data_IF_519130711796
#
_entry.id   IF_519130711796
#
_cell.length_a   1.000
_cell.length_b   1.000
_cell.length_c   1.000
_cell.angle_alpha   90.00
_cell.angle_beta   90.00
_cell.angle_gamma   90.00
#
_symmetry.space_group_name_H-M   'P 1'
#
loop_
_entity.id
_entity.type
_entity.pdbx_description
1 polymer ?
#
# COMPACT_ATOMS: atom_id res chain seq x y z
N UNK A 1 -7.24 -0.59 -19.26
CA UNK A 1 -6.95 -0.99 -21.39
C UNK A 1 -6.40 -2.35 -20.59
N UNK A 2 -6.54 -3.58 -21.42
CA UNK A 2 -5.43 -4.90 -21.55
C UNK A 2 -4.97 -5.40 -19.98
N UNK A 3 -6.33 -5.44 -18.74
CA UNK A 3 -5.95 -5.69 -17.67
C UNK A 3 -7.27 -6.36 -17.19
N UNK A 4 -7.41 -7.39 -16.07
CA UNK A 4 -8.63 -8.25 -15.55
C UNK A 4 -9.34 -8.28 -16.56
N UNK A 5 -9.41 -8.86 -17.72
CA UNK A 5 -10.37 -8.74 -18.87
C UNK A 5 -10.82 -7.48 -19.35
N UNK A 6 -10.45 -6.68 -19.12
CA UNK A 6 -11.25 -5.22 -19.60
C UNK A 6 -10.19 -4.99 -21.10
N UNK A 7 -11.38 -4.88 -22.42
CA UNK A 7 -10.86 -4.73 -23.92
C UNK A 7 -9.32 -3.75 -23.82
N UNK A 8 -8.55 -3.53 -24.68
CA UNK A 8 -7.35 -2.98 -25.36
C UNK A 8 -6.88 -2.92 -26.46
N UNK A 9 -5.91 -2.23 -27.12
CA UNK A 9 -5.38 -2.00 -27.64
C UNK A 9 -4.44 -3.60 -28.49
N UNK A 10 -3.83 -4.11 -27.21
CA UNK A 10 -2.75 -5.70 -27.31
C UNK A 10 -3.98 -6.95 -28.36
N UNK A 11 -5.25 -6.33 -27.81
CA UNK A 11 -6.38 -7.14 -28.42
C UNK A 11 -6.69 -7.31 -30.43
N UNK A 12 -5.76 -6.29 -30.29
CA UNK A 12 -5.51 -5.67 -31.98
C UNK A 12 -4.38 -5.66 -32.38
N UNK A 13 -3.49 -6.22 -31.85
CA UNK A 13 -2.11 -6.13 -31.66
C UNK A 13 -1.56 -4.79 -31.99
N UNK A 14 -2.27 -4.05 -31.37
CA UNK A 14 -1.50 -2.76 -31.10
C UNK A 14 -0.62 -2.40 -29.53
N UNK A 15 0.24 -1.44 -29.36
CA UNK A 15 0.58 -0.78 -28.64
C UNK A 15 -0.20 0.17 -27.37
N UNK A 16 0.28 -0.14 -26.39
CA UNK A 16 -0.84 1.24 -25.21
C UNK A 16 -0.33 2.39 -25.88
N UNK A 17 1.13 2.93 -26.57
CA UNK A 17 1.00 4.09 -27.03
C UNK A 17 -0.08 4.35 -28.31
N UNK A 18 -0.12 3.26 -29.51
CA UNK A 18 -1.02 3.34 -30.25
C UNK A 18 -2.85 3.73 -29.97
N UNK A 19 -2.99 2.75 -28.63
CA UNK A 19 -4.46 2.94 -28.14
C UNK A 19 -4.45 4.58 -27.53
N UNK A 20 -3.78 5.02 -27.21
CA UNK A 20 -3.60 5.98 -25.66
C UNK A 20 -3.21 7.50 -26.97
N UNK A 21 -3.04 7.28 -27.78
CA UNK A 21 -2.73 8.13 -29.05
C UNK A 21 -3.57 8.70 -29.97
N UNK A 22 -4.21 7.06 -30.43
CA UNK A 22 -5.94 7.43 -30.97
C UNK A 22 -6.51 8.59 -30.41
N UNK A 23 -7.10 7.96 -28.91
CA UNK A 23 -8.02 8.80 -28.20
C UNK A 23 -7.19 10.44 -27.53
N UNK A 24 -5.93 10.60 -27.62
CA UNK A 24 -5.54 11.66 -28.06
C UNK A 24 -5.60 13.00 -28.76
N UNK A 25 -5.90 12.24 -29.97
CA UNK A 25 -5.45 12.99 -31.36
C UNK A 25 -7.23 13.07 -31.45
N UNK A 26 -8.53 12.47 -31.24
CA UNK A 26 -9.25 12.51 -31.22
C UNK A 26 -10.22 14.29 -30.03
N UNK A 27 -9.20 13.97 -28.77
CA UNK A 27 -9.33 14.90 -27.84
C UNK A 27 -8.57 16.65 -27.70
N UNK A 28 -7.74 16.41 -28.96
CA UNK A 28 -6.76 17.37 -29.13
C UNK A 28 -7.37 18.77 -29.79
N UNK A 29 -8.08 18.46 -30.35
CA UNK A 29 -9.22 19.76 -31.31
C UNK A 29 -10.01 20.62 -29.62
N UNK A 30 -10.04 19.65 -28.78
CA UNK A 30 -11.22 20.46 -27.76
C UNK A 30 -10.41 20.49 -26.00
N UNK A 31 -8.72 20.69 -26.61
CA UNK A 31 -7.84 20.58 -25.58
C UNK A 31 -8.10 19.63 -23.83
N UNK A 32 -8.91 18.34 -24.55
CA UNK A 32 -8.45 17.16 -23.75
C UNK A 32 -7.31 16.34 -23.63
N UNK A 33 -7.24 15.85 -22.71
CA UNK A 33 -6.30 14.78 -21.59
C UNK A 33 -6.62 13.53 -22.08
N UNK A 34 -5.52 12.24 -22.43
CA UNK A 34 -5.98 10.96 -21.34
C UNK A 34 -4.97 10.34 -21.25
N UNK A 35 -5.81 9.83 -19.90
CA UNK A 35 -5.33 9.73 -18.54
C UNK A 35 -5.43 8.34 -18.62
N UNK A 36 -3.89 7.54 -18.74
CA UNK A 36 -3.66 5.99 -19.40
C UNK A 36 -3.39 4.95 -18.42
N UNK A 37 -3.83 4.40 -17.99
CA UNK A 37 -3.25 3.31 -16.53
C UNK A 37 -2.77 2.52 -16.74
N UNK A 38 -1.39 2.74 -16.52
CA UNK A 38 -0.17 1.70 -16.46
C UNK A 38 -0.42 0.13 -15.27
N UNK A 39 -1.87 0.22 -14.72
CA UNK A 39 -2.05 -1.32 -13.89
C UNK A 39 -2.22 -1.88 -14.78
N UNK A 40 -1.57 -2.95 -15.83
CA UNK A 40 -1.12 -3.75 -16.86
C UNK A 40 -0.68 -5.32 -16.04
N UNK A 41 -0.82 -6.00 -16.28
CA UNK A 41 -0.10 -7.57 -16.02
C UNK A 41 -1.29 -8.33 -16.64
N UNK A 42 -0.42 -9.39 -17.11
CA UNK A 42 -0.54 -10.76 -17.64
C UNK A 42 -0.25 -12.02 -17.12
N UNK A 43 -1.55 -12.71 -16.87
CA UNK A 43 -0.78 -14.32 -15.97
C UNK A 43 -0.30 -15.44 -17.04
N UNK A 44 -0.37 -15.14 -18.36
CA UNK A 44 0.29 -15.84 -19.25
C UNK A 44 1.93 -15.93 -19.63
N UNK A 45 2.49 -14.31 -18.74
CA UNK A 45 3.23 -14.01 -18.98
C UNK A 45 4.22 -14.87 -18.07
N UNK A 46 5.06 -15.60 -17.70
CA UNK A 46 5.66 -16.14 -16.66
C UNK A 46 6.88 -15.41 -16.12
N UNK A 47 6.64 -13.80 -15.51
CA UNK A 47 7.23 -13.22 -14.95
C UNK A 47 6.55 -12.38 -14.10
N UNK A 48 7.54 -12.22 -12.73
CA UNK A 48 6.70 -11.83 -11.63
C UNK A 48 6.13 -10.95 -12.03
N UNK A 49 4.95 -10.48 -11.47
CA UNK A 49 3.76 -9.59 -11.92
C UNK A 49 4.57 -8.38 -11.42
N UNK A 50 5.36 -7.85 -10.12
CA UNK A 50 6.12 -5.96 -9.87
C UNK A 50 6.46 -5.83 -11.01
N UNK A 51 7.02 -6.80 -12.29
CA UNK A 51 7.76 -6.14 -12.86
C UNK A 51 7.23 -5.72 -14.21
N UNK A 52 5.98 -6.47 -14.38
CA UNK A 52 5.46 -6.20 -15.87
C UNK A 52 4.34 -4.47 -16.03
N UNK A 53 4.48 -4.08 -15.18
CA UNK A 53 3.95 -2.76 -15.76
C UNK A 53 5.08 -1.92 -16.25
N UNK A 54 6.34 -1.87 -15.66
CA UNK A 54 7.61 -1.30 -16.14
C UNK A 54 7.86 -1.87 -17.28
N UNK A 55 8.21 -3.57 -17.67
CA UNK A 55 8.32 -4.07 -19.10
C UNK A 55 8.01 -3.18 -20.09
N UNK A 56 6.01 -3.46 -19.47
CA UNK A 56 5.16 -2.78 -20.62
C UNK A 56 5.13 -1.33 -21.22
N UNK A 57 5.53 -0.64 -20.14
CA UNK A 57 5.61 1.33 -20.23
C UNK A 57 7.00 1.56 -21.07
N UNK A 58 8.17 1.19 -20.15
CA UNK A 58 9.29 1.23 -20.58
C UNK A 58 9.71 1.86 -21.68
N UNK A 59 9.45 0.46 -22.90
CA UNK A 59 9.91 0.50 -24.25
C UNK A 59 9.02 1.31 -25.34
N UNK A 60 7.80 2.45 -24.49
CA UNK A 60 6.93 3.42 -25.17
C UNK A 60 7.52 4.59 -24.74
N UNK A 61 8.70 4.80 -24.03
CA UNK A 61 8.82 6.45 -23.56
C UNK A 61 9.32 7.24 -24.80
N UNK A 62 8.47 7.96 -24.64
CA UNK A 62 8.45 9.66 -25.82
C UNK A 62 7.60 8.78 -27.15
N UNK A 63 6.45 7.99 -27.12
CA UNK A 63 5.62 7.59 -28.30
C UNK A 63 4.67 8.01 -27.53
N UNK A 64 3.90 8.43 -26.79
CA UNK A 64 2.65 8.75 -26.31
C UNK A 64 2.99 10.42 -26.74
N UNK A 65 1.73 10.55 -27.20
CA UNK A 65 1.28 11.77 -27.68
C UNK A 65 1.64 13.09 -26.11
N UNK A 66 1.79 14.53 -26.69
CA UNK A 66 1.78 15.42 -25.49
C UNK A 66 0.38 15.93 -24.43
N UNK A 67 -0.60 15.30 -25.11
CA UNK A 67 -1.81 15.42 -24.53
C UNK A 67 -1.93 13.88 -23.79
N UNK A 68 -1.08 12.76 -23.55
CA UNK A 68 -1.68 11.73 -22.50
C UNK A 68 -0.64 11.62 -21.36
N UNK A 69 -1.14 11.34 -20.49
CA UNK A 69 -0.21 11.04 -18.91
C UNK A 69 -0.58 9.62 -18.57
N UNK A 70 0.72 9.01 -18.15
CA UNK A 70 0.71 7.76 -17.91
C UNK A 70 0.43 7.33 -16.56
N UNK A 71 -0.66 7.31 -16.34
CA UNK A 71 -1.41 7.09 -14.88
C UNK A 71 -1.07 5.39 -13.79
N UNK A 72 0.13 6.03 -12.80
CA UNK A 72 0.80 5.11 -12.42
C UNK A 72 0.55 5.07 -10.41
N UNK A 73 0.20 3.53 -10.01
CA UNK A 73 0.02 3.37 -8.99
C UNK A 73 1.49 3.80 -8.19
N UNK A 74 1.16 4.04 -6.97
CA UNK A 74 2.31 4.40 -5.82
C UNK A 74 2.96 3.11 -5.48
N UNK A 75 2.64 1.96 -5.89
CA UNK A 75 3.66 0.61 -5.50
C UNK A 75 2.87 -0.17 -7.04
N UNK A 76 4.00 -1.36 -7.17
CA UNK A 76 3.89 -2.44 -8.91
C UNK A 76 2.99 -3.29 -8.32
N UNK A 77 2.50 -3.65 -7.49
CA UNK A 77 1.25 -4.56 -7.43
C UNK A 77 -0.25 -4.11 -7.38
N UNK A 78 -0.86 -3.18 -6.34
CA UNK A 78 -1.78 -3.04 -5.79
C UNK A 78 -2.41 -2.49 -4.71
N UNK A 79 -2.06 -1.43 -4.12
CA UNK A 79 -2.47 -0.43 -3.39
C UNK A 79 -2.33 -0.93 -1.71
N UNK A 80 -1.44 -2.12 -1.59
CA UNK A 80 -1.05 -2.85 -0.30
C UNK A 80 -0.54 -1.86 0.82
N UNK A 81 -0.78 -2.20 2.27
CA UNK A 81 -0.86 -1.92 3.22
C UNK A 81 0.94 -0.41 3.17
N UNK A 82 1.62 -1.47 2.49
CA UNK A 82 3.06 -0.95 1.95
C UNK A 82 3.94 -1.81 0.79
N UNK A 83 4.40 -0.88 0.30
CA UNK A 83 4.68 -1.15 -1.43
C UNK A 83 5.92 -0.47 -1.43
N UNK A 84 7.04 -0.65 -1.94
CA UNK A 84 8.23 0.13 -2.74
C UNK A 84 7.69 0.75 -3.44
N UNK A 85 8.22 2.05 -3.80
CA UNK A 85 7.57 3.17 -4.71
C UNK A 85 7.68 2.46 -6.24
N UNK A 86 6.57 2.44 -6.94
CA UNK A 86 6.61 1.98 -8.78
C UNK A 86 7.76 2.55 -9.47
N UNK A 87 8.88 1.13 -9.75
CA UNK A 87 10.00 1.33 -10.42
C UNK A 87 9.61 2.31 -11.91
N UNK A 88 8.94 2.72 -12.13
CA UNK A 88 8.26 3.55 -13.44
C UNK A 88 8.31 4.99 -12.96
N UNK A 89 8.51 5.54 -11.74
CA UNK A 89 8.88 6.89 -11.71
C UNK A 89 10.19 6.95 -11.59
N UNK A 90 10.74 7.63 -12.67
CA UNK A 90 12.10 8.06 -13.19
C UNK A 90 12.31 7.43 -14.37
N UNK A 91 11.77 6.36 -14.60
CA UNK A 91 12.42 5.47 -15.97
C UNK A 91 11.45 5.95 -17.63
N UNK A 92 10.45 6.81 -17.32
CA UNK A 92 10.20 7.61 -18.24
C UNK A 92 10.33 8.66 -19.08
N UNK A 93 11.24 9.18 -18.93
CA UNK A 93 11.80 11.14 -19.04
C UNK A 93 10.91 11.64 -20.12
N UNK A 94 10.69 11.03 -20.82
CA UNK A 94 10.04 11.54 -22.01
C UNK A 94 8.72 11.50 -22.17
N UNK A 95 7.44 10.91 -21.26
CA UNK A 95 6.48 10.75 -21.36
C UNK A 95 6.28 11.46 -19.73
N UNK A 96 4.89 12.11 -19.65
CA UNK A 96 4.31 12.70 -18.43
C UNK A 96 3.89 11.25 -17.39
N UNK A 97 4.33 11.24 -16.54
CA UNK A 97 3.97 10.10 -15.42
C UNK A 97 2.69 11.14 -14.65
N UNK A 98 1.97 10.50 -14.20
CA UNK A 98 0.74 11.10 -13.03
C UNK A 98 0.78 9.65 -11.70
N UNK A 99 0.74 9.99 -10.80
CA UNK A 99 0.37 9.36 -9.56
C UNK A 99 -0.95 8.51 -9.51
N UNK A 100 -0.95 7.63 -9.39
CA UNK A 100 -2.77 6.78 -8.76
C UNK A 100 -2.41 6.98 -7.13
N UNK A 101 -3.02 7.38 -6.17
CA UNK A 101 -3.51 6.58 -4.94
C UNK A 101 -4.49 6.40 -4.78
N UNK A 102 -5.19 5.28 -3.76
CA UNK A 102 -5.93 4.66 -3.41
C UNK A 102 -6.43 5.27 -1.96
N UNK A 103 -7.64 5.98 -1.96
CA UNK A 103 -7.97 6.80 -1.02
C UNK A 103 -8.85 5.88 0.35
N UNK A 104 -9.44 5.10 -0.74
CA UNK A 104 -10.18 3.98 -0.11
C UNK A 104 -9.72 3.07 0.21
N UNK A 105 -9.85 2.32 1.50
CA UNK A 105 -9.41 1.28 2.31
C UNK A 105 -9.29 -0.19 2.05
N UNK A 106 -9.37 -0.25 0.87
CA UNK A 106 -9.52 -1.77 -0.03
C UNK A 106 -8.66 -2.82 0.85
N UNK A 107 -7.78 -2.70 0.67
CA UNK A 107 -6.36 -3.23 1.52
C UNK A 107 -6.33 -3.34 2.79
N UNK A 108 -6.74 -2.00 3.20
CA UNK A 108 -6.62 -1.05 4.76
C UNK A 108 -7.66 -1.43 5.93
N UNK A 109 -8.54 -2.33 5.58
CA UNK A 109 -9.72 -2.68 6.62
C UNK A 109 -10.94 -1.54 6.51
N UNK A 110 -11.22 -1.39 4.95
CA UNK A 110 -12.42 -1.06 4.47
C UNK A 110 -13.12 0.20 5.41
N UNK A 111 -13.97 0.33 5.82
CA UNK A 111 -14.51 1.45 6.79
C UNK A 111 -14.72 1.20 8.24
N UNK A 112 -13.87 0.48 8.74
CA UNK A 112 -13.86 -0.09 10.17
C UNK A 112 -12.66 0.34 10.32
N UNK A 113 -11.45 0.57 9.96
CA UNK A 113 -10.32 0.74 10.77
C UNK A 113 -9.49 2.40 10.04
N UNK A 114 -9.55 2.42 11.23
CA UNK A 114 -8.32 3.88 11.45
C UNK A 114 -6.95 3.93 10.48
N UNK A 115 -6.83 4.52 9.46
CA UNK A 115 -5.34 4.11 8.78
C UNK A 115 -5.44 5.93 8.28
N UNK A 116 -4.65 6.47 8.91
CA UNK A 116 -4.45 7.95 8.01
C UNK A 116 -3.38 7.59 7.08
N UNK A 117 -3.97 7.77 5.82
CA UNK A 117 -3.29 7.88 4.42
C UNK A 117 -2.33 8.81 4.56
N UNK A 118 -2.28 10.03 5.15
CA UNK A 118 -1.08 10.95 4.68
C UNK A 118 0.28 11.09 4.70
N UNK A 119 0.70 9.75 5.74
CA UNK A 119 2.10 9.04 5.58
C UNK A 119 2.03 8.19 4.97
N UNK A 120 1.45 7.41 3.96
CA UNK A 120 1.66 6.80 2.84
C UNK A 120 2.01 7.35 1.55
N UNK A 121 1.03 8.37 1.43
CA UNK A 121 1.13 9.59 0.20
C UNK A 121 2.54 10.20 -0.03
N UNK A 122 3.23 10.94 1.60
CA UNK A 122 4.03 11.48 2.07
C UNK A 122 5.70 11.04 1.62
N UNK A 123 5.24 9.28 2.18
CA UNK A 123 6.10 8.62 2.26
C UNK A 123 6.78 7.98 0.47
N UNK A 124 5.75 7.82 -0.28
CA UNK A 124 5.82 7.77 -1.51
C UNK A 124 6.44 8.88 -2.46
N UNK A 125 5.78 10.23 -2.49
CA UNK A 125 5.91 11.63 -2.81
C UNK A 125 7.46 11.74 -2.46
N UNK A 126 7.79 11.78 -1.38
CA UNK A 126 9.20 11.69 -0.98
C UNK A 126 10.56 10.42 -1.44
N UNK A 127 10.11 9.64 -1.95
CA UNK A 127 10.47 8.84 -2.21
C UNK A 127 11.70 9.24 -3.27
N UNK A 128 12.80 8.95 -2.74
CA UNK A 128 14.27 9.78 -3.82
C UNK A 128 14.51 8.45 -5.09
N UNK A 129 14.08 8.66 -6.26
CA UNK A 129 14.66 7.60 -7.53
C UNK A 129 15.91 7.73 -7.73
N UNK A 130 16.63 8.78 -7.94
CA UNK A 130 17.95 8.93 -8.36
C UNK A 130 17.58 8.88 -9.52
N UNK A 131 16.48 9.24 -10.03
CA UNK A 131 16.39 8.93 -12.08
C UNK A 131 17.60 10.33 -12.46
N UNK A 132 18.15 11.57 -12.01
CA UNK A 132 18.60 12.74 -12.33
C UNK A 132 19.92 12.27 -11.10
N UNK A 133 20.19 11.55 -10.61
CA UNK A 133 20.91 11.83 -9.46
C UNK A 133 20.27 12.42 -8.08
N UNK A 134 20.59 12.71 -6.78
CA UNK A 134 20.27 12.78 -5.46
C UNK A 134 18.94 13.96 -5.40
N UNK A 135 18.17 13.76 -4.83
CA UNK A 135 16.69 14.87 -5.03
C UNK A 135 16.19 14.53 -6.59
N UNK A 136 15.87 13.47 -6.79
CA UNK A 136 15.05 13.14 -8.30
C UNK A 136 13.74 12.46 -7.35
N UNK A 137 13.26 13.14 -6.30
CA UNK A 137 11.86 11.93 -5.62
C UNK A 137 10.79 12.14 -6.55
N UNK A 138 9.48 11.18 -6.32
CA UNK A 138 8.89 10.97 -7.01
C UNK A 138 7.76 12.05 -7.10
N UNK A 139 7.66 12.78 -6.39
CA UNK A 139 7.06 14.09 -6.52
C UNK A 139 7.62 15.64 -7.24
N UNK A 140 8.71 15.29 -8.01
CA UNK A 140 9.34 16.02 -8.73
C UNK A 140 9.11 15.35 -10.29
N UNK A 141 8.97 14.40 -10.47
CA UNK A 141 8.63 13.49 -11.85
C UNK A 141 6.93 13.85 -11.81
N UNK A 142 6.20 13.72 -10.85
CA UNK A 142 4.93 13.60 -11.49
C UNK A 142 4.12 14.97 -11.45
N UNK A 143 4.98 16.55 -10.92
CA UNK A 143 4.82 17.65 -11.02
C UNK A 143 5.44 18.12 -12.29
N UNK A 144 5.82 17.57 -12.82
CA UNK A 144 6.96 17.47 -14.15
C UNK A 144 8.34 18.55 -14.13
N UNK A 145 8.84 19.12 -12.52
CA UNK A 145 9.58 19.84 -12.30
C UNK A 145 11.17 18.99 -12.75
N UNK A 146 11.34 17.65 -12.81
CA UNK A 146 12.43 16.99 -13.03
C UNK A 146 12.95 16.83 -14.49
N UNK A 147 11.77 17.10 -15.62
CA UNK A 147 11.74 16.41 -17.04
C UNK A 147 11.77 17.86 -17.80
N UNK A 148 10.60 18.80 -17.19
CA UNK A 148 10.31 19.59 -17.56
C UNK A 148 8.77 19.32 -18.79
N UNK A 149 8.08 18.63 -17.98
CA UNK A 149 6.74 18.61 -18.32
C UNK A 149 5.87 19.42 -18.15
N UNK A 150 4.97 19.92 -19.63
CA UNK A 150 3.91 21.18 -19.10
C UNK A 150 2.26 20.38 -18.88
N UNK A 151 2.20 19.09 -18.42
CA UNK A 151 0.97 18.30 -17.78
C UNK A 151 1.72 18.17 -16.98
N UNK A 152 0.91 17.92 -15.59
CA UNK A 152 1.05 17.20 -14.39
C UNK A 152 0.15 16.67 -13.96
N UNK A 153 -0.35 15.76 -13.03
CA UNK A 153 -1.34 15.17 -12.26
C UNK A 153 -1.16 14.27 -11.44
N UNK A 154 -2.36 13.58 -10.34
CA UNK A 154 -2.57 13.29 -9.69
C UNK A 154 -3.56 12.32 -9.09
N UNK A 155 -4.17 11.59 -9.32
CA UNK A 155 -5.60 10.76 -9.42
C UNK A 155 -5.88 10.08 -7.62
N UNK A 156 -6.78 10.18 -6.99
CA UNK A 156 -7.19 9.76 -5.67
C UNK A 156 -8.18 8.78 -6.51
N UNK A 157 -8.00 7.09 -5.67
CA UNK A 157 -9.41 6.51 -5.92
C UNK A 157 -10.28 6.57 -4.86
N UNK A 158 -11.37 7.90 -4.93
CA UNK A 158 -12.18 8.07 -3.54
C UNK A 158 -12.95 7.11 -2.96
N UNK A 159 -13.22 7.49 -2.01
CA UNK A 159 -13.62 6.49 -0.26
C UNK A 159 -15.00 7.53 -0.04
N UNK A 160 -15.89 7.68 -1.17
CA UNK A 160 -16.94 8.49 -0.38
C UNK A 160 -18.20 7.68 -1.51
N UNK A 161 -19.17 7.63 -0.64
CA UNK A 161 -20.75 7.32 -1.30
C UNK A 161 -21.92 8.22 -0.39
N UNK A 162 -23.00 7.21 -0.35
CA UNK A 162 -24.33 7.95 0.39
C UNK A 162 -24.08 7.88 1.74
N UNK A 163 -23.10 7.04 2.35
CA UNK A 163 -23.45 7.48 3.84
C UNK A 163 -23.47 8.97 4.55
N UNK A 164 -24.04 9.32 5.24
CA UNK A 164 -24.14 10.37 5.87
C UNK A 164 -23.26 11.81 6.54
N UNK A 165 -21.71 10.92 6.74
CA UNK A 165 -20.21 11.28 6.68
C UNK A 165 -19.70 11.11 5.53
N UNK A 166 -20.09 10.54 4.28
CA UNK A 166 -19.85 10.38 3.15
C UNK A 166 -18.89 9.23 3.04
N UNK A 167 -18.27 8.98 3.82
CA UNK A 167 -16.69 7.72 4.37
C UNK A 167 -17.10 6.45 4.47
N UNK A 168 -18.41 6.45 5.68
CA UNK A 168 -18.17 5.37 6.42
C UNK A 168 -17.67 5.65 8.02
N UNK A 169 -16.28 6.14 7.87
CA UNK A 169 -14.89 6.07 8.72
C UNK A 169 -15.21 7.34 8.81
N UNK A 170 -14.89 8.40 10.55
CA UNK A 170 -15.23 9.17 10.50
C UNK A 170 -13.40 10.06 10.03
N UNK A 171 -12.45 9.12 10.34
CA UNK A 171 -11.22 9.73 9.75
C UNK A 171 -11.04 9.55 8.29
N UNK A 172 -12.09 8.60 7.69
CA UNK A 172 -11.77 8.65 5.71
C UNK A 172 -11.90 9.56 5.44
N UNK A 173 -12.97 11.23 5.99
CA UNK A 173 -12.42 12.46 5.61
C UNK A 173 -11.27 12.87 5.86
N UNK A 174 -9.82 12.25 6.87
CA UNK A 174 -8.99 12.83 6.78
C UNK A 174 -7.89 12.43 5.14
N UNK A 175 -8.41 11.36 5.17
CA UNK A 175 -7.79 11.23 3.76
C UNK A 175 -7.92 11.73 3.11
N UNK A 176 -9.24 12.10 2.58
CA UNK A 176 -9.23 12.63 1.27
C UNK A 176 -8.91 14.08 1.16
N UNK A 177 -8.82 14.58 2.96
CA UNK A 177 -8.51 15.98 2.72
C UNK A 177 -7.09 15.69 2.99
N UNK A 178 -6.15 15.10 3.19
CA UNK A 178 -4.56 14.58 2.86
C UNK A 178 -4.37 14.55 1.73
N UNK A 179 -5.28 13.76 1.11
CA UNK A 179 -5.05 13.51 -0.61
C UNK A 179 -5.12 15.37 -1.22
N UNK A 180 -6.25 16.32 -1.02
CA UNK A 180 -6.36 17.37 -1.71
C UNK A 180 -4.81 18.07 -0.99
N UNK A 181 -4.55 18.05 0.10
CA UNK A 181 -3.53 19.08 0.10
C UNK A 181 -2.36 18.81 -0.51
N UNK A 182 -2.38 17.03 0.02
CA UNK A 182 -0.55 16.82 -0.94
C UNK A 182 -0.95 16.96 -2.53
N UNK A 183 -2.38 16.64 -3.21
CA UNK A 183 -2.07 17.42 -4.47
C UNK A 183 -2.33 18.35 -4.99
N UNK A 184 -2.18 19.67 -3.98
CA UNK A 184 -1.89 20.96 -4.06
C UNK A 184 -0.21 20.97 -3.92
N UNK A 185 -0.01 21.18 -2.96
CA UNK A 185 1.01 20.94 -2.36
C UNK A 185 1.80 19.98 -1.98
N UNK A 186 2.89 19.37 -3.01
CA UNK A 186 3.30 17.83 -1.77
C UNK A 186 4.26 18.28 -1.50
N UNK A 187 5.23 19.53 -0.88
CA UNK A 187 5.61 19.64 0.52
C UNK A 187 5.40 20.17 1.30
N UNK A 188 3.81 20.15 2.04
CA UNK A 188 3.17 20.00 3.07
C UNK A 188 3.56 19.07 4.20
N UNK A 189 3.88 18.97 5.56
CA UNK A 189 4.19 17.92 6.55
C UNK A 189 2.78 16.94 6.60
N UNK A 190 2.71 15.90 6.91
CA UNK A 190 1.58 15.24 7.30
C UNK A 190 0.90 15.85 8.46
N UNK A 191 1.65 15.79 9.51
CA UNK A 191 1.32 16.68 10.48
C UNK A 191 0.58 18.02 10.83
N UNK A 192 1.04 18.64 9.89
CA UNK A 192 0.49 20.19 9.42
C UNK A 192 -1.32 19.40 8.97
N UNK A 193 -1.24 19.12 8.07
CA UNK A 193 -1.99 18.39 7.27
C UNK A 193 -3.22 17.44 8.47
N UNK A 194 -3.13 16.97 9.39
CA UNK A 194 -3.26 16.02 10.36
C UNK A 194 -3.96 17.11 11.31
N UNK A 195 -3.29 18.43 11.54
CA UNK A 195 -4.06 19.26 12.22
C UNK A 195 -4.95 20.31 12.00
N UNK A 196 -4.64 20.17 10.70
CA UNK A 196 -5.84 21.21 9.96
C UNK A 196 -6.91 20.76 9.98
N UNK A 197 -6.84 19.04 9.56
CA UNK A 197 -8.59 18.59 9.61
C UNK A 197 -8.80 18.15 10.94
N UNK A 198 -7.59 17.95 11.75
CA UNK A 198 -8.84 17.71 13.48
C UNK A 198 -9.70 19.59 14.02
N UNK A 199 -8.79 20.20 13.64
CA UNK A 199 -9.09 22.10 13.99
C UNK A 199 -10.18 22.00 13.30
N UNK A 200 -10.67 21.57 12.28
CA UNK A 200 -11.90 22.22 11.26
C UNK A 200 -12.95 20.86 11.40
N UNK A 201 -12.67 19.63 12.25
CA UNK A 201 -13.38 18.54 12.25
C UNK A 201 -14.06 18.33 13.87
N UNK A 202 -12.88 18.95 14.42
CA UNK A 202 -13.26 17.80 15.95
C UNK A 202 -13.29 18.89 17.06
N UNK A 203 -11.84 19.62 16.91
CA UNK A 203 -11.74 20.53 18.59
C UNK A 203 -10.58 21.63 18.14
N UNK A 204 -10.60 22.57 18.71
CA UNK A 204 -9.00 23.51 18.45
C UNK A 204 -8.73 23.50 20.26
N UNK A 205 -9.42 22.24 21.38
CA UNK A 205 -8.28 22.24 22.33
C UNK A 205 -7.17 21.90 21.64
N UNK A 206 -6.29 22.39 22.36
CA UNK A 206 -4.77 21.83 21.84
C UNK A 206 -4.08 20.00 22.68
N UNK A 207 -4.84 20.27 23.38
CA UNK A 207 -4.70 18.33 24.47
C UNK A 207 -5.51 17.56 22.96
N UNK A 208 -6.39 17.66 22.77
CA UNK A 208 -7.66 17.05 21.78
C UNK A 208 -6.40 17.02 20.25
N UNK A 209 -6.36 18.05 20.01
CA UNK A 209 -5.76 18.11 18.54
C UNK A 209 -4.21 17.02 18.86
N UNK A 210 -3.16 17.30 19.88
CA UNK A 210 -1.82 16.49 20.07
C UNK A 210 -2.07 15.24 20.37
N UNK A 211 -3.66 14.80 20.94
CA UNK A 211 -3.74 13.38 21.04
C UNK A 211 -4.30 12.89 19.87
N UNK A 212 -4.89 13.38 18.96
CA UNK A 212 -5.67 12.52 17.74
C UNK A 212 -4.67 12.78 16.65
N UNK A 213 -3.70 13.79 16.94
CA UNK A 213 -2.61 13.80 15.86
C UNK A 213 -1.28 12.93 16.20
N UNK A 214 -1.43 12.89 16.93
CA UNK A 214 -0.80 11.21 17.38
C UNK A 214 -1.04 10.01 17.20
N UNK A 215 -2.35 9.75 17.49
CA UNK A 215 -3.22 8.63 17.00
C UNK A 215 -2.87 8.34 14.95
N UNK A 216 -3.20 9.50 14.98
CA UNK A 216 -3.64 9.37 13.23
C UNK A 216 -1.95 8.69 12.87
N UNK A 217 -1.09 9.54 12.75
CA UNK A 217 0.81 9.40 12.94
C UNK A 217 0.85 8.04 13.07
N UNK A 218 0.60 6.96 13.62
CA UNK A 218 0.47 5.99 14.03
C UNK A 218 -0.09 4.92 13.12
N UNK A 219 -1.23 5.03 13.10
CA UNK A 219 -2.29 4.28 12.42
C UNK A 219 -2.19 3.64 11.49
N UNK A 220 -1.27 3.92 10.31
CA UNK A 220 -0.73 3.53 8.92
C UNK A 220 0.00 2.36 9.65
N UNK A 221 0.97 2.77 10.58
CA UNK A 221 2.31 1.45 10.72
C UNK A 221 1.63 0.50 12.04
N UNK A 222 0.85 0.55 12.95
CA UNK A 222 -0.05 -0.20 13.40
C UNK A 222 -0.99 -1.62 12.36
N UNK A 223 -1.48 -0.96 11.33
CA UNK A 223 -2.37 -1.56 10.84
C UNK A 223 -1.04 -2.28 9.29
N UNK A 224 -0.20 -2.01 8.79
CA UNK A 224 0.97 -2.87 8.32
C UNK A 224 1.07 -4.14 9.08
N UNK A 225 1.93 -3.43 10.58
CA UNK A 225 2.38 -4.31 11.96
C UNK A 225 1.17 -5.69 11.85
N UNK A 226 0.58 -5.20 12.19
CA UNK A 226 -0.71 -6.66 12.06
C UNK A 226 -1.75 -7.24 10.65
N UNK A 227 -0.91 -6.02 10.07
CA UNK A 227 -1.26 -6.94 8.61
C UNK A 227 -0.55 -7.46 7.71
N UNK A 228 0.60 -7.09 7.48
CA UNK A 228 1.48 -7.22 6.42
C UNK A 228 2.91 -6.91 6.48
N UNK A 229 3.97 -7.35 7.83
CA UNK A 229 5.00 -6.37 8.08
C UNK A 229 6.02 -6.75 7.61
N UNK A 230 7.29 -6.13 7.18
CA UNK A 230 8.63 -6.88 6.74
C UNK A 230 8.57 -6.70 5.35
N UNK A 231 7.64 -6.25 4.41
CA UNK A 231 7.30 -6.00 3.34
C UNK A 231 6.60 -7.75 2.64
N UNK A 232 6.01 -8.06 3.67
CA UNK A 232 4.67 -8.91 3.33
C UNK A 232 4.07 -8.33 2.42
N UNK A 233 2.72 -8.59 1.99
CA UNK A 233 1.55 -8.14 1.11
C UNK A 233 0.46 -9.51 0.22
N UNK A 234 -0.17 -8.80 -0.06
CA UNK A 234 -1.26 -9.80 -0.84
C UNK A 234 -1.42 -11.09 -0.22
N UNK A 235 -1.71 -10.58 1.16
CA UNK A 235 -2.15 -11.90 2.02
C UNK A 235 -3.60 -11.97 2.80
N UNK A 236 -4.23 -11.18 2.24
CA UNK A 236 -5.77 -10.66 2.33
C UNK A 236 -6.71 -11.77 1.59
N UNK A 237 -8.00 -12.01 1.69
CA UNK A 237 -8.93 -12.65 1.36
C UNK A 237 -9.50 -12.58 0.17
N UNK A 238 -8.74 -13.29 -1.13
CA UNK A 238 -8.68 -13.52 -2.64
C UNK A 238 -9.62 -13.09 -3.72
N UNK A 239 -11.24 -12.70 -2.36
CA UNK A 239 -12.45 -12.26 -2.99
C UNK A 239 -12.64 -10.65 -2.25
N UNK A 240 -12.43 -11.07 -1.23
CA UNK A 240 -13.14 -9.55 -0.65
C UNK A 240 -12.12 -8.61 0.13
N UNK A 241 -11.08 -8.59 -0.06
CA UNK A 241 -10.07 -8.12 0.44
C UNK A 241 -9.96 -7.36 2.36
N UNK A 242 -11.23 -8.24 2.94
CA UNK A 242 -11.58 -7.26 4.36
C UNK A 242 -10.08 -8.16 5.44
N UNK A 243 -9.81 -9.71 5.21
CA UNK A 243 -9.45 -10.07 6.34
C UNK A 243 -8.15 -11.10 5.78
N UNK A 244 -7.16 -11.70 6.57
CA UNK A 244 -6.33 -12.53 6.51
C UNK A 244 -6.74 -13.73 5.72
N UNK A 245 -6.08 -13.61 4.41
CA UNK A 245 -6.09 -15.32 3.94
C UNK A 245 -4.42 -15.57 3.24
N UNK A 246 -3.47 -15.67 4.13
CA UNK A 246 -2.45 -16.03 3.76
C UNK A 246 -2.21 -17.24 2.96
N UNK A 247 -3.13 -18.18 3.51
CA UNK A 247 -2.71 -19.66 2.68
C UNK A 247 -4.14 -19.62 1.86
N UNK A 248 -4.15 -18.78 1.08
CA UNK A 248 -4.39 -19.01 -0.63
C UNK A 248 -3.50 -19.61 -1.73
N UNK A 249 -3.92 -20.53 -2.12
CA UNK A 249 -2.83 -21.19 -3.15
C UNK A 249 -3.62 -22.28 -4.43
N UNK A 250 -4.84 -22.57 -4.14
CA UNK A 250 -5.41 -22.72 -5.54
C UNK A 250 -6.63 -21.95 -6.36
N UNK A 251 -6.25 -20.94 -7.15
CA UNK A 251 -6.81 -20.20 -7.92
C UNK A 251 -6.56 -20.32 -9.24
N UNK A 252 -7.10 -19.91 -10.19
CA UNK A 252 -7.26 -19.85 -12.04
C UNK A 252 -5.77 -19.45 -11.89
N UNK A 253 -5.08 -18.05 -11.16
CA UNK A 253 -3.72 -17.52 -11.76
C UNK A 253 -3.21 -17.27 -10.34
N UNK A 254 -1.53 -17.52 -10.57
CA UNK A 254 -0.60 -17.70 -9.46
C UNK A 254 -0.42 -16.35 -8.56
N UNK A 255 -0.46 -15.19 -9.57
CA UNK A 255 0.14 -13.72 -9.37
C UNK A 255 -1.37 -13.42 -8.44
N UNK A 256 -2.14 -13.96 -8.04
CA UNK A 256 -3.56 -14.10 -8.01
C UNK A 256 -3.32 -14.66 -6.76
N UNK A 257 -2.74 -15.84 -5.60
CA UNK A 257 -3.05 -16.36 -4.12
C UNK A 257 -1.79 -15.53 -4.01
N UNK A 258 -1.83 -15.72 -2.75
CA UNK A 258 -0.97 -15.56 -1.41
C UNK A 258 0.11 -15.93 -1.38
N UNK A 259 0.25 -17.63 -2.05
CA UNK A 259 1.51 -17.75 -1.99
C UNK A 259 2.21 -17.84 -2.44
N UNK A 260 1.90 -17.26 -3.64
CA UNK A 260 2.57 -16.76 -4.92
C UNK A 260 3.88 -15.83 -4.33
N UNK A 261 3.60 -14.58 -3.06
CA UNK A 261 3.95 -13.38 -2.66
C UNK A 261 4.65 -13.97 -2.04
N UNK A 262 4.45 -14.35 -0.48
CA UNK A 262 5.26 -14.82 0.57
C UNK A 262 6.02 -15.53 0.63
N UNK A 263 6.01 -16.85 -0.25
CA UNK A 263 6.81 -18.07 -0.18
C UNK A 263 7.48 -19.04 0.19
N UNK A 264 6.48 -18.30 1.62
CA UNK A 264 6.89 -19.76 2.78
C UNK A 264 7.07 -20.80 2.51
N UNK A 265 8.15 -21.52 3.14
CA UNK A 265 8.57 -22.80 3.45
C UNK A 265 9.18 -23.10 4.65
N UNK A 266 9.87 -24.54 4.83
CA UNK A 266 10.46 -24.70 5.89
C UNK A 266 11.82 -24.07 5.82
N UNK A 267 12.40 -23.99 4.80
CA UNK A 267 13.80 -22.75 4.68
C UNK A 267 13.57 -21.23 5.42
N UNK A 268 12.36 -20.42 4.57
CA UNK A 268 12.34 -18.82 4.92
C UNK A 268 10.78 -18.75 4.59
N UNK A 269 10.64 -17.36 3.73
CA UNK A 269 10.13 -16.54 3.62
C UNK A 269 10.44 -15.74 3.09
N UNK A 270 9.74 -14.97 2.19
CA UNK A 270 10.01 -13.90 0.64
C UNK A 270 9.86 -14.24 -0.45
N UNK A 271 10.13 -12.77 -0.91
CA UNK A 271 10.09 -13.31 -2.92
C UNK A 271 12.03 -12.69 -2.94
N UNK A 272 12.50 -14.24 -3.59
CA UNK A 272 13.80 -13.53 -3.71
C UNK A 272 13.56 -12.28 -5.55
N UNK A 273 13.64 -11.23 -5.31
CA UNK A 273 13.52 -9.97 -6.44
C UNK A 273 15.01 -9.84 -6.27
N UNK A 274 15.99 -10.00 -6.45
CA UNK A 274 17.56 -9.59 -6.58
C UNK A 274 18.09 -10.43 -7.94
N UNK A 275 19.06 -10.07 -8.07
CA UNK A 275 19.47 -10.96 -9.34
C UNK A 275 19.87 -12.03 -9.62
N UNK A 276 19.33 -12.99 -8.31
CA UNK A 276 19.57 -14.50 -8.00
C UNK A 276 17.88 -15.17 -8.61
N UNK A 277 17.46 -13.95 -8.34
CA UNK A 277 15.22 -14.47 -8.53
C UNK A 277 14.92 -13.90 -9.76
N UNK A 278 13.93 -12.89 -9.20
CA UNK A 278 12.94 -12.15 -10.68
C UNK A 278 13.90 -11.45 -11.37
N UNK A 279 15.00 -10.41 -10.47
CA UNK A 279 15.74 -9.45 -11.29
C UNK A 279 14.95 -8.58 -11.16
N UNK A 280 14.12 -7.78 -10.47
CA UNK A 280 12.96 -6.57 -10.34
C UNK A 280 13.99 -5.96 -9.48
N UNK A 281 14.85 -5.90 -8.96
CA UNK A 281 15.62 -4.93 -8.98
C UNK A 281 16.39 -4.20 -9.55
N UNK A 282 16.42 -4.62 -10.54
CA UNK A 282 17.53 -4.29 -11.82
C UNK A 282 16.40 -3.01 -12.39
N UNK A 283 15.11 -2.92 -11.90
CA UNK A 283 14.15 -1.88 -12.66
C UNK A 283 14.55 -0.41 -12.10
N UNK A 284 15.07 -0.46 -11.03
CA UNK A 284 15.10 0.61 -10.00
C UNK A 284 16.73 1.07 -10.60
N UNK A 285 16.88 2.41 -10.10
CA UNK A 285 18.25 2.87 -10.71
C UNK A 285 19.17 2.86 -9.81
N UNK A 286 20.56 2.48 -9.96
CA UNK A 286 21.96 1.86 -9.62
C UNK A 286 21.75 2.03 -7.79
N UNK A 287 21.29 3.97 -7.37
CA UNK A 287 21.65 4.06 -5.93
C UNK A 287 20.66 3.52 -4.93
N UNK A 288 18.99 3.06 -5.59
CA UNK A 288 18.00 2.72 -4.99
C UNK A 288 18.56 0.94 -5.34
N UNK A 289 18.34 0.23 -5.88
CA UNK A 289 19.26 -0.67 -6.79
C UNK A 289 20.14 -1.46 -5.30
N UNK A 290 21.62 -0.94 -5.33
CA UNK A 290 22.43 -1.30 -4.45
C UNK A 290 22.28 -1.30 -2.93
N UNK A 291 21.15 -0.17 -2.55
CA UNK A 291 20.13 -0.53 -1.06
C UNK A 291 19.18 -1.41 -0.78
N UNK A 292 18.73 -1.55 -1.96
CA UNK A 292 17.71 -2.94 -1.77
C UNK A 292 18.44 -4.19 -2.33
N UNK A 293 18.97 -4.09 -3.24
CA UNK A 293 19.87 -5.54 -3.29
C UNK A 293 20.38 -6.12 -2.14
N UNK A 294 20.63 -6.22 -1.27
CA UNK A 294 21.37 -6.84 0.11
C UNK A 294 20.53 -6.37 1.61
N UNK A 295 20.40 -8.07 1.90
CA UNK A 295 19.56 -8.17 2.93
C UNK A 295 20.49 -7.11 4.16
N UNK A 296 21.86 -7.04 3.99
CA UNK A 296 22.25 -5.62 5.32
C UNK A 296 21.73 -4.76 5.33
N UNK A 297 21.27 -3.62 3.77
CA UNK A 297 21.34 -2.96 3.75
C UNK A 297 19.67 -2.26 2.98
N UNK A 298 18.56 -3.03 3.22
CA UNK A 298 17.90 -3.13 2.57
C UNK A 298 17.12 -2.58 3.81
N UNK A 299 15.62 -1.64 3.60
CA UNK A 299 15.23 -1.25 4.94
C UNK A 299 14.48 -2.46 5.45
N UNK A 300 14.04 -3.03 6.29
CA UNK A 300 12.97 -3.62 7.14
C UNK A 300 12.21 -4.22 6.49
N UNK A 301 11.00 -2.76 6.53
CA UNK A 301 10.08 -2.18 5.84
C UNK A 301 9.58 -3.03 4.71
N UNK A 302 11.08 -3.11 3.91
CA UNK A 302 10.68 -3.87 2.23
C UNK A 302 11.37 -5.32 2.51
N UNK A 303 12.05 -5.88 3.21
CA UNK A 303 13.08 -7.35 3.44
C UNK A 303 12.26 -7.89 2.63
N UNK A 304 11.08 -8.42 2.94
CA UNK A 304 10.45 -9.99 2.41
C UNK A 304 9.98 -9.66 1.04
N UNK A 305 9.62 -8.36 0.61
CA UNK A 305 9.55 -7.76 -0.76
C UNK A 305 10.88 -8.14 -1.51
N UNK A 306 12.04 -8.22 -1.45
CA UNK A 306 13.14 -7.91 -2.14
C UNK A 306 13.75 -9.11 -1.73
N UNK A 307 13.75 -10.15 -0.62
CA UNK A 307 14.63 -11.03 -0.40
C UNK A 307 13.67 -12.08 -0.22
N UNK A 308 14.04 -13.63 -0.06
CA UNK A 308 13.61 -14.91 0.96
C UNK A 308 14.68 -15.23 1.42
N UNK A 309 14.60 -15.27 2.86
CA UNK A 309 15.32 -15.38 3.63
C UNK A 309 14.83 -16.35 4.83
N UNK A 310 15.88 -17.11 5.34
CA UNK A 310 15.82 -17.75 6.13
C UNK A 310 14.87 -17.59 7.55
N UNK A 311 14.24 -18.71 8.45
CA UNK A 311 13.80 -18.02 9.65
C UNK A 311 14.74 -17.75 10.56
N UNK A 312 16.03 -18.07 10.53
CA UNK A 312 17.08 -17.89 11.88
C UNK A 312 17.81 -16.41 11.44
N UNK A 313 17.58 -16.09 10.04
CA UNK A 313 18.07 -14.18 9.54
C UNK A 313 18.08 -13.31 10.91
N UNK A 314 19.06 -13.03 10.82
CA UNK A 314 19.04 -11.83 12.21
C UNK A 314 18.85 -10.71 12.01
N UNK A 315 17.88 -10.12 12.35
CA UNK A 315 17.30 -8.66 11.99
C UNK A 315 17.90 -7.53 12.68
N UNK A 316 17.72 -6.25 12.71
CA UNK A 316 18.67 -5.08 13.52
C UNK A 316 18.45 -5.36 14.74
N UNK A 317 17.36 -5.67 14.57
CA UNK A 317 17.11 -6.01 16.88
C UNK A 317 17.80 -6.95 17.39
N UNK A 318 18.45 -7.74 16.49
CA UNK A 318 19.23 -8.95 17.14
C UNK A 318 18.31 -10.15 16.88
N UNK A 319 16.62 -10.34 16.82
CA UNK A 319 15.64 -11.26 16.63
C UNK A 319 16.30 -12.17 15.45
N UNK A 320 15.58 -13.36 15.96
CA UNK A 320 15.31 -14.04 14.35
C UNK A 320 14.24 -13.57 13.67
N UNK A 321 14.18 -13.97 12.34
CA UNK A 321 13.29 -13.12 11.49
C UNK A 321 11.82 -13.64 11.81
N UNK A 322 11.98 -15.08 12.20
CA UNK A 322 10.57 -15.31 12.92
C UNK A 322 10.27 -15.12 14.20
N UNK A 323 10.83 -14.30 14.80
CA UNK A 323 10.79 -14.20 16.34
C UNK A 323 10.11 -12.07 15.96
N UNK A 324 11.20 -11.70 15.47
CA UNK A 324 10.83 -10.43 14.67
C UNK A 324 9.64 -10.28 14.07
N UNK A 325 9.09 -11.10 13.21
CA UNK A 325 7.42 -11.36 12.48
C UNK A 325 6.54 -11.72 13.59
N UNK A 326 7.05 -12.09 14.48
CA UNK A 326 5.83 -12.38 15.62
C UNK A 326 5.91 -10.96 16.64
N UNK A 327 6.73 -10.56 16.84
CA UNK A 327 7.09 -9.05 17.69
C UNK A 327 5.93 -7.92 16.60
N UNK A 328 6.16 -7.44 15.21
CA UNK A 328 5.51 -7.01 14.24
C UNK A 328 4.17 -7.21 14.41
N UNK A 329 3.35 -8.56 14.18
CA UNK A 329 2.07 -8.72 14.64
C UNK A 329 1.51 -8.47 15.46
N UNK A 330 1.90 -8.71 16.95
CA UNK A 330 1.89 -8.11 18.21
C UNK A 330 1.81 -6.37 18.51
N UNK A 331 2.83 -6.25 18.17
CA UNK A 331 3.08 -4.47 18.46
C UNK A 331 1.65 -4.16 17.22
N UNK A 332 1.11 -4.58 16.11
CA UNK A 332 -0.06 -4.03 15.51
C UNK A 332 -0.40 -4.24 16.49
N UNK A 333 -1.35 -4.99 16.93
CA UNK A 333 -2.55 -5.35 17.56
C UNK A 333 -2.60 -4.43 19.13
N UNK A 334 -1.63 -4.25 19.97
CA UNK A 334 -1.04 -3.47 21.08
C UNK A 334 -1.34 -1.78 20.40
N UNK A 335 -0.74 -1.63 19.20
CA UNK A 335 -1.16 -0.19 18.83
C UNK A 335 -2.16 -0.10 18.51
N UNK A 336 -3.31 -0.57 18.25
CA UNK A 336 -4.60 -0.25 18.04
C UNK A 336 -5.11 -0.39 19.25
N UNK A 337 -4.82 -1.03 20.33
CA UNK A 337 -5.16 -0.95 21.70
C UNK A 337 -4.86 0.29 22.58
N UNK A 338 -3.49 0.92 22.13
CA UNK A 338 -3.13 1.99 22.49
C UNK A 338 -3.91 3.19 22.18
N UNK A 339 -4.42 3.24 20.66
CA UNK A 339 -5.48 4.27 19.91
C UNK A 339 -6.85 3.80 20.62
N UNK A 340 -7.06 2.99 21.22
CA UNK A 340 -8.38 3.03 21.66
C UNK A 340 -7.87 3.67 23.22
N UNK A 341 -6.98 3.40 24.20
CA UNK A 341 -6.80 4.00 24.84
C UNK A 341 -6.82 6.02 24.93
N UNK A 342 -5.91 5.88 24.13
CA UNK A 342 -5.96 7.53 24.01
C UNK A 342 -7.57 8.20 23.44
N UNK A 343 -8.03 7.57 22.64
CA UNK A 343 -9.39 7.92 22.39
C UNK A 343 -10.38 7.77 23.40
N UNK A 344 -10.03 7.09 24.16
CA UNK A 344 -11.58 6.81 25.31
C UNK A 344 -11.18 7.90 26.12
N UNK A 345 -9.92 8.38 26.10
CA UNK A 345 -9.44 9.85 27.37
C UNK A 345 -10.13 10.82 27.18
N UNK A 346 -10.48 11.16 25.83
CA UNK A 346 -11.10 12.57 25.00
C UNK A 346 -12.60 12.08 24.95
N UNK A 347 -12.83 11.29 26.05
CA UNK A 347 -14.50 11.12 26.12
C UNK A 347 -15.09 12.90 27.10
N UNK A 348 -15.97 13.38 26.67
CA UNK A 348 -16.65 14.40 27.01
C UNK A 348 -15.85 16.08 26.79
N UNK A 349 -14.71 15.83 25.75
CA UNK A 349 -14.10 16.71 25.00
C UNK A 349 -14.38 16.37 23.20
N UNK A 350 -14.92 15.65 22.71
CA UNK A 350 -15.33 15.76 21.63
C UNK A 350 -17.17 15.52 21.49
N UNK A 351 -17.54 16.00 20.26
CA UNK A 351 -19.22 15.68 20.83
C UNK A 351 -19.40 14.19 20.58
N UNK A 352 -20.50 13.88 21.46
CA UNK A 352 -20.85 12.24 21.51
C UNK A 352 -20.99 11.50 20.60
N UNK A 353 -21.72 11.87 19.80
CA UNK A 353 -21.91 10.89 18.52
C UNK A 353 -20.18 10.60 17.71
N UNK A 354 -19.58 11.20 17.18
CA UNK A 354 -18.34 11.18 17.03
C UNK A 354 -17.59 10.26 17.58
N UNK A 355 -17.79 10.50 18.77
CA UNK A 355 -17.03 9.75 19.95
C UNK A 355 -17.22 8.46 19.84
N UNK A 356 -18.62 8.14 20.25
CA UNK A 356 -18.81 6.62 19.88
C UNK A 356 -19.08 6.21 18.74
N UNK A 357 -18.96 6.71 17.44
CA UNK A 357 -18.83 6.13 16.35
C UNK A 357 -16.96 5.60 16.04
N UNK A 358 -16.25 6.51 16.52
CA UNK A 358 -14.98 6.00 16.13
C UNK A 358 -14.69 5.21 17.59
N UNK A 359 -15.35 5.21 18.72
CA UNK A 359 -15.21 4.33 19.54
C UNK A 359 -15.39 2.93 19.30
N UNK A 360 -16.62 2.98 18.95
CA UNK A 360 -17.09 1.73 18.43
C UNK A 360 -16.47 1.07 17.46
N UNK A 361 -16.00 1.90 16.23
CA UNK A 361 -14.98 1.66 14.92
C UNK A 361 -13.64 0.79 15.10
N UNK A 362 -13.10 1.59 16.34
CA UNK A 362 -11.63 0.98 17.22
C UNK A 362 -12.00 -0.27 17.62
N UNK A 363 -13.18 -0.24 18.21
CA UNK A 363 -13.67 -1.81 19.06
C UNK A 363 -13.39 -2.40 18.00
N UNK A 364 -13.99 -2.13 16.46
CA UNK A 364 -14.27 -3.41 15.39
C UNK A 364 -12.84 -3.71 15.49
N UNK A 365 -11.89 -2.70 15.08
CA UNK A 365 -10.20 -2.41 14.15
C UNK A 365 -9.22 -3.82 15.05
N UNK A 366 -9.86 -3.23 16.40
CA UNK A 366 -8.65 -4.46 17.61
C UNK A 366 -9.15 -6.14 17.62
N UNK A 367 -10.89 -5.89 17.04
CA UNK A 367 -10.81 -7.65 17.15
C UNK A 367 -10.55 -8.19 15.77
N UNK A 368 -10.20 -7.37 14.62
CA UNK A 368 -10.07 -7.61 13.27
C UNK A 368 -8.65 -7.70 13.41
N UNK A 369 -7.31 -6.70 14.30
CA UNK A 369 -6.44 -6.85 14.05
C UNK A 369 -6.09 -7.83 14.85
N UNK A 370 -6.21 -8.43 16.15
CA UNK A 370 -6.40 -10.22 16.79
C UNK A 370 -6.30 -11.04 15.77
N UNK A 371 -7.68 -10.85 14.68
CA UNK A 371 -7.67 -12.09 13.83
C UNK A 371 -6.52 -12.19 13.31
N UNK A 372 -6.25 -11.02 12.08
CA UNK A 372 -5.54 -11.14 11.30
C UNK A 372 -3.90 -11.77 11.81
N UNK A 373 -3.47 -11.05 13.27
CA UNK A 373 -2.47 -11.63 14.22
C UNK A 373 -2.77 -12.93 14.45
N UNK A 374 -3.33 -13.52 14.82
CA UNK A 374 -3.42 -14.56 15.21
C UNK A 374 -3.76 -15.65 13.42
N UNK A 375 -4.29 -15.36 13.30
CA UNK A 375 -4.61 -16.59 11.60
C UNK A 375 -2.84 -15.68 11.05
N UNK A 376 -2.16 -15.03 10.68
CA UNK A 376 -0.67 -14.97 10.23
C UNK A 376 0.17 -15.73 10.83
N UNK A 377 0.42 -15.84 12.19
CA UNK A 377 0.99 -16.03 13.25
C UNK A 377 0.99 -17.69 12.90
N UNK A 378 -0.01 -18.15 13.13
CA UNK A 378 -0.52 -19.33 13.23
C UNK A 378 -0.20 -19.75 11.89
N UNK A 379 -0.47 -19.73 10.58
CA UNK A 379 -0.22 -20.21 9.39
C UNK A 379 1.17 -20.14 9.33
N UNK A 380 2.26 -19.05 9.14
CA UNK A 380 3.79 -19.00 9.15
C UNK A 380 4.57 -19.73 10.59
N UNK A 381 3.77 -20.20 11.47
CA UNK A 381 4.34 -20.93 12.24
C UNK A 381 4.39 -22.52 11.62
N UNK A 382 3.55 -23.07 11.04
CA UNK A 382 3.50 -24.07 10.34
C UNK A 382 4.57 -24.43 9.36
N UNK A 383 5.35 -23.66 8.96
CA UNK A 383 6.32 -23.51 8.24
C UNK A 383 7.52 -23.12 9.21
N UNK A 384 7.55 -22.08 10.03
CA UNK A 384 9.26 -22.00 10.61
C UNK A 384 9.54 -23.03 11.52
N UNK A 385 8.06 -23.80 12.36
CA UNK A 385 7.82 -24.69 12.94
C UNK A 385 8.75 -24.16 14.19
N UNK A 386 8.69 -23.31 14.87
CA UNK A 386 8.55 -22.41 16.14
C UNK A 386 7.98 -22.11 16.91
N UNK A 387 8.27 -22.20 18.23
CA UNK A 387 7.26 -21.37 18.89
C UNK A 387 6.88 -20.13 19.06
N UNK A 388 5.87 -19.72 19.21
CA UNK A 388 5.72 -17.84 19.44
C UNK A 388 6.41 -17.79 20.93
N UNK A 389 6.86 -16.69 20.61
CA UNK A 389 8.03 -16.46 21.99
C UNK A 389 6.86 -16.11 22.99
N UNK A 390 7.75 -16.75 24.13
CA UNK A 390 6.75 -17.18 25.17
C UNK A 390 5.88 -16.16 26.34
N UNK A 391 6.55 -14.79 26.07
CA UNK A 391 5.88 -13.61 26.57
C UNK A 391 4.54 -13.10 25.81
N UNK A 392 4.70 -13.34 24.67
CA UNK A 392 3.48 -12.93 23.76
C UNK A 392 1.97 -13.33 24.29
N UNK A 393 1.00 -13.05 24.12
CA UNK A 393 -0.20 -13.72 23.93
C UNK A 393 -0.44 -14.65 22.97
N UNK A 394 -0.83 -16.08 23.66
CA UNK A 394 -1.39 -17.05 22.96
C UNK A 394 -2.75 -16.87 21.75
N UNK A 395 -2.31 -17.17 20.37
CA UNK A 395 -3.47 -17.55 19.73
C UNK A 395 -5.15 -18.33 20.25
N UNK A 396 -5.94 -17.74 20.92
CA UNK A 396 -7.10 -18.45 21.49
C UNK A 396 -7.43 -19.80 20.29
N UNK A 397 -7.74 -19.56 19.49
CA UNK A 397 -8.06 -20.28 18.25
C UNK A 397 -6.67 -21.26 17.47
N UNK A 398 -7.48 -22.24 16.78
CA UNK A 398 -6.52 -23.14 15.59
C UNK A 398 -6.44 -22.09 14.32
N UNK A 399 -5.30 -22.74 13.48
CA UNK A 399 -4.88 -22.25 12.44
C UNK A 399 -6.54 -22.38 11.54
N UNK A 400 -7.01 -23.86 11.77
CA UNK A 400 -8.19 -24.41 11.11
C UNK A 400 -9.33 -23.92 11.50
N UNK A 401 -10.02 -23.51 12.66
CA UNK A 401 -10.58 -22.20 12.56
C UNK A 401 -10.36 -20.72 11.74
N UNK A 402 -10.29 -20.00 12.29
CA UNK A 402 -9.52 -19.28 11.40
C UNK A 402 -9.28 -19.45 9.64
N UNK A 403 -9.15 -20.60 9.14
CA UNK A 403 -9.42 -21.06 8.14
C UNK A 403 -10.81 -21.45 7.03
N UNK A 404 -11.74 -21.54 7.71
CA UNK A 404 -13.43 -22.10 8.08
C UNK A 404 -14.22 -20.97 8.05
N UNK A 405 -13.53 -19.64 8.61
CA UNK A 405 -14.18 -18.10 8.74
C UNK A 405 -14.26 -17.76 7.68
N UNK A 406 -15.96 -17.40 7.32
CA UNK A 406 -16.64 -16.97 5.87
C UNK A 406 -17.29 -15.45 6.01
N UNK A 407 -16.85 -14.56 5.20
CA UNK A 407 -17.41 -13.20 5.06
C UNK A 407 -18.30 -12.78 3.55
N UNK A 408 -19.58 -13.44 3.47
CA UNK A 408 -20.39 -13.46 2.58
C UNK A 408 -20.62 -11.62 2.06
N UNK A 409 -20.95 -11.15 3.62
CA UNK A 409 -20.99 -9.51 3.51
C UNK A 409 -19.82 -8.74 4.22
N UNK A 410 -18.80 -8.70 3.24
CA UNK A 410 -17.88 -8.17 4.41
C UNK A 410 -18.06 -6.44 3.94
N UNK A 411 -17.76 -5.88 4.86
CA UNK A 411 -18.19 -4.28 5.22
C UNK A 411 -17.50 -3.01 4.08
N UNK A 412 -17.76 -3.21 3.09
CA UNK A 412 -17.55 -2.52 1.83
C UNK A 412 -17.63 -1.13 2.03
#
# INVERSE_FOLDING_TARGET
ANSEGQPGPQNYGRSHADGANMLADALKPFGGVVMWRAFVYDNNIKEDRAKQAYNEFTPLDGMFRGNVLVQVKNGPIDFQPREPFHPLFGAMPKTPLMMEFQITQEYLGFSTHLVYLGVLFKEVLAADTYAQGAGSIVAKIIDGSLEGHAISGIAGVANTGTDRNWTGHLFGQANWYAYGRLAWNHELSTEAIAEEWIRATLSNDAGVVQSVKKMMMASREHTVNYMTPLGLHHIMGWDHHYGPAPWIKDKHRDDWTSVYYHRADSNGIGFDRTATGSDAVSQYYLSVMKKIASPATCPEEYLLWFHHLPWDYRMKSGKTLWEELCYRYYAGVEGVREMQSAWNKLRGKIDEENFQHVQMMLGIQEKEAVWWRNACVLYFQTFSRRSIPAELEKPQQTLQYYQELSFPFAPK
#
